data_IF_700898464094
#
_entry.id   IF_700898464094
#
_cell.length_a   1.000
_cell.length_b   1.000
_cell.length_c   1.000
_cell.angle_alpha   90.00
_cell.angle_beta   90.00
_cell.angle_gamma   90.00
#
_symmetry.space_group_name_H-M   'P 1'
#
loop_
_entity.id
_entity.type
_entity.pdbx_description
1 polymer ?
#
# COMPACT_ATOMS: atom_id res chain seq x y z
N UNK A 21 16.49 17.38 -4.99
CA UNK A 21 16.04 17.20 -3.55
C UNK A 21 15.81 15.72 -3.19
N UNK A 22 16.85 14.89 -3.32
CA UNK A 22 16.72 13.43 -3.19
C UNK A 22 16.96 12.88 -1.79
N UNK A 23 16.40 11.70 -1.57
CA UNK A 23 16.47 10.98 -0.30
C UNK A 23 17.08 9.61 -0.56
N UNK A 24 18.38 9.48 -0.33
CA UNK A 24 19.00 8.16 -0.32
C UNK A 24 18.50 7.44 0.91
N UNK A 25 18.54 6.12 0.84
CA UNK A 25 17.74 5.28 1.72
C UNK A 25 18.44 3.92 1.84
N UNK A 26 18.74 3.49 3.07
CA UNK A 26 19.58 2.30 3.23
C UNK A 26 18.76 1.03 3.10
N UNK A 27 18.50 0.67 1.85
CA UNK A 27 17.65 -0.47 1.50
C UNK A 27 18.25 -1.77 1.99
N UNK A 28 19.57 -1.92 1.81
CA UNK A 28 20.34 -3.00 2.44
C UNK A 28 19.77 -3.17 3.85
N UNK A 29 19.96 -2.13 4.67
CA UNK A 29 19.49 -2.11 6.04
C UNK A 29 17.99 -2.35 6.15
N UNK A 30 17.22 -1.54 5.43
CA UNK A 30 15.75 -1.53 5.54
C UNK A 30 15.13 -2.88 5.17
N UNK A 31 15.43 -3.36 3.96
CA UNK A 31 14.97 -4.67 3.48
C UNK A 31 15.31 -5.79 4.47
N UNK A 32 16.26 -5.53 5.37
CA UNK A 32 16.58 -6.44 6.47
C UNK A 32 15.64 -6.39 7.67
N UNK A 33 15.27 -5.20 8.14
CA UNK A 33 14.52 -5.09 9.41
C UNK A 33 13.17 -5.82 9.40
N UNK A 34 13.03 -6.80 10.30
CA UNK A 34 11.83 -7.63 10.38
C UNK A 34 10.65 -6.93 11.07
N UNK A 35 10.93 -6.12 12.10
CA UNK A 35 9.91 -5.24 12.72
C UNK A 35 9.03 -4.58 11.66
N UNK A 36 9.66 -4.25 10.54
CA UNK A 36 9.00 -3.69 9.40
C UNK A 36 8.48 -4.75 8.45
N UNK A 37 9.22 -5.84 8.22
CA UNK A 37 8.73 -6.94 7.35
C UNK A 37 7.40 -7.46 7.87
N UNK A 38 7.42 -7.90 9.12
CA UNK A 38 6.23 -8.09 9.93
C UNK A 38 5.46 -6.80 9.91
N UNK A 39 4.30 -6.75 10.53
CA UNK A 39 3.69 -5.46 10.80
C UNK A 39 3.18 -4.78 9.56
N UNK A 40 3.87 -4.93 8.41
CA UNK A 40 3.20 -4.72 7.11
C UNK A 40 2.53 -6.01 6.70
N UNK A 41 3.13 -7.16 7.03
CA UNK A 41 2.40 -8.43 6.92
C UNK A 41 1.13 -8.22 7.72
N UNK A 42 1.28 -7.79 8.97
CA UNK A 42 0.12 -7.70 9.87
C UNK A 42 -0.86 -6.65 9.38
N UNK A 43 -0.34 -5.54 8.88
CA UNK A 43 -1.21 -4.52 8.34
C UNK A 43 -2.13 -5.14 7.31
N UNK A 44 -1.55 -5.91 6.40
CA UNK A 44 -2.33 -6.50 5.33
C UNK A 44 -3.37 -7.47 5.86
N UNK A 45 -2.93 -8.50 6.58
CA UNK A 45 -3.90 -9.49 7.06
C UNK A 45 -5.06 -8.81 7.74
N UNK A 46 -4.79 -7.89 8.64
CA UNK A 46 -5.88 -7.22 9.38
C UNK A 46 -6.91 -6.61 8.46
N UNK A 47 -6.47 -5.97 7.40
CA UNK A 47 -7.39 -5.25 6.55
C UNK A 47 -8.07 -6.18 5.56
N UNK A 48 -7.47 -7.36 5.39
CA UNK A 48 -7.88 -8.37 4.42
C UNK A 48 -9.17 -9.04 4.88
N UNK A 49 -9.10 -9.49 6.13
CA UNK A 49 -10.20 -10.19 6.75
C UNK A 49 -11.29 -9.24 7.17
N UNK A 50 -11.10 -7.96 6.87
CA UNK A 50 -12.14 -6.99 7.04
C UNK A 50 -13.03 -6.99 5.81
N UNK A 51 -12.56 -7.61 4.74
CA UNK A 51 -13.38 -7.80 3.54
C UNK A 51 -14.20 -9.08 3.60
N UNK A 52 -15.14 -9.18 2.67
CA UNK A 52 -15.88 -10.41 2.41
C UNK A 52 -15.29 -11.14 1.23
N UNK A 53 -14.67 -12.29 1.51
CA UNK A 53 -14.16 -13.17 0.48
C UNK A 53 -15.36 -13.85 -0.17
N UNK A 54 -15.24 -14.23 -1.45
CA UNK A 54 -16.30 -15.01 -2.06
C UNK A 54 -16.26 -16.48 -1.59
N UNK A 55 -17.07 -17.35 -2.23
CA UNK A 55 -17.30 -18.70 -1.71
C UNK A 55 -16.26 -19.70 -2.15
N UNK A 56 -15.51 -19.39 -3.19
CA UNK A 56 -14.52 -20.35 -3.66
C UNK A 56 -13.22 -20.30 -2.85
N UNK A 57 -13.19 -19.51 -1.76
CA UNK A 57 -11.91 -19.15 -1.07
C UNK A 57 -11.93 -19.09 0.45
N UNK A 58 -10.81 -19.52 1.06
CA UNK A 58 -10.62 -19.52 2.52
C UNK A 58 -9.16 -19.39 3.00
N UNK A 59 -8.98 -19.20 4.30
CA UNK A 59 -7.66 -19.16 4.93
C UNK A 59 -6.69 -18.44 4.00
N UNK A 60 -7.15 -17.26 3.59
CA UNK A 60 -6.39 -16.33 2.77
C UNK A 60 -5.55 -15.45 3.69
N UNK A 61 -4.24 -15.66 3.64
CA UNK A 61 -3.31 -15.07 4.60
C UNK A 61 -2.11 -14.61 3.83
N UNK A 62 -1.61 -13.41 4.13
CA UNK A 62 -0.33 -13.02 3.60
C UNK A 62 0.62 -13.80 4.45
N UNK A 63 1.48 -14.57 3.79
CA UNK A 63 2.38 -15.47 4.48
C UNK A 63 3.75 -14.83 4.62
N UNK A 64 4.09 -13.99 3.65
CA UNK A 64 5.43 -13.44 3.53
C UNK A 64 5.45 -12.16 2.69
N UNK A 65 5.85 -11.06 3.32
CA UNK A 65 6.06 -9.82 2.60
C UNK A 65 7.53 -9.72 2.30
N UNK A 66 7.83 -9.27 1.09
CA UNK A 66 9.20 -9.01 0.72
C UNK A 66 9.27 -7.77 -0.12
N UNK A 67 10.23 -6.94 0.26
CA UNK A 67 10.44 -5.64 -0.33
C UNK A 67 11.11 -5.92 -1.63
N UNK A 68 11.46 -4.88 -2.37
CA UNK A 68 12.34 -5.11 -3.49
C UNK A 68 13.65 -5.72 -3.00
N UNK A 69 14.63 -5.71 -3.89
CA UNK A 69 16.03 -5.65 -3.51
C UNK A 69 16.58 -4.29 -3.98
N UNK A 70 15.75 -3.57 -4.72
CA UNK A 70 16.01 -2.19 -5.12
C UNK A 70 15.01 -1.31 -4.38
N UNK A 71 15.46 -0.14 -3.91
CA UNK A 71 14.56 0.81 -3.28
C UNK A 71 13.75 1.61 -4.30
N UNK A 72 12.86 2.49 -3.81
CA UNK A 72 12.16 3.42 -4.69
C UNK A 72 12.96 4.69 -4.85
N UNK A 73 12.55 5.51 -5.81
CA UNK A 73 13.11 6.85 -5.97
C UNK A 73 12.28 7.86 -5.16
N UNK A 74 12.96 8.54 -4.25
CA UNK A 74 12.32 9.30 -3.20
C UNK A 74 12.71 10.79 -3.28
N UNK A 75 11.75 11.65 -3.58
CA UNK A 75 12.00 13.09 -3.67
C UNK A 75 11.26 13.86 -2.57
N UNK A 76 12.01 14.38 -1.59
CA UNK A 76 11.39 15.19 -0.52
C UNK A 76 10.81 16.45 -1.12
N UNK A 77 9.63 16.84 -0.67
CA UNK A 77 8.97 18.04 -1.16
C UNK A 77 8.55 19.02 -0.09
N UNK A 78 8.31 18.55 1.13
CA UNK A 78 7.91 19.41 2.19
C UNK A 78 8.25 18.71 3.48
N UNK A 79 8.56 19.49 4.50
CA UNK A 79 8.57 18.98 5.86
C UNK A 79 7.51 19.75 6.62
N UNK A 80 7.03 19.15 7.69
CA UNK A 80 5.96 19.71 8.50
C UNK A 80 6.02 18.95 9.79
N UNK A 81 5.21 19.41 10.71
CA UNK A 81 4.91 18.60 11.84
C UNK A 81 3.77 17.70 11.37
N UNK A 82 3.85 16.43 11.76
CA UNK A 82 2.76 15.50 11.51
C UNK A 82 1.41 16.16 11.77
N UNK A 83 0.43 15.88 10.93
CA UNK A 83 -0.94 16.35 11.21
C UNK A 83 -1.49 15.92 12.58
N UNK A 84 -2.32 16.79 13.17
CA UNK A 84 -3.02 16.52 14.44
C UNK A 84 -3.56 15.11 14.41
N UNK A 85 -4.18 14.79 13.28
CA UNK A 85 -4.90 13.53 13.16
C UNK A 85 -4.07 12.31 13.34
N UNK A 86 -2.79 12.38 13.05
CA UNK A 86 -1.91 11.29 13.45
C UNK A 86 -1.92 11.18 14.99
N UNK A 87 -1.99 12.31 15.68
CA UNK A 87 -2.19 12.31 17.13
C UNK A 87 -3.64 11.82 17.51
N UNK A 88 -3.69 10.84 18.42
CA UNK A 88 -4.85 9.91 18.52
C UNK A 88 -5.06 9.04 19.83
N UNK A 89 -6.34 8.74 20.07
CA UNK A 89 -6.81 7.85 21.13
C UNK A 89 -6.50 6.38 20.78
N UNK A 105 11.11 17.63 19.02
CA UNK A 105 9.67 17.54 19.24
C UNK A 105 9.20 16.11 19.65
N UNK A 106 9.82 15.05 19.13
CA UNK A 106 10.81 15.13 18.04
C UNK A 106 10.26 14.36 16.82
N UNK A 107 9.48 15.09 16.05
CA UNK A 107 8.51 14.51 15.18
C UNK A 107 8.55 15.31 13.93
N UNK A 108 8.18 14.67 12.83
CA UNK A 108 8.42 15.26 11.55
C UNK A 108 7.59 14.54 10.52
N UNK A 109 7.24 15.24 9.44
CA UNK A 109 6.38 14.66 8.45
C UNK A 109 6.75 15.06 7.03
N UNK A 110 7.46 14.14 6.38
CA UNK A 110 7.90 14.28 4.99
C UNK A 110 6.77 14.07 3.95
N UNK A 111 6.58 15.07 3.11
CA UNK A 111 5.76 14.91 1.92
C UNK A 111 6.70 14.50 0.83
N UNK A 112 6.56 13.28 0.36
CA UNK A 112 7.47 12.72 -0.60
C UNK A 112 6.80 12.38 -1.95
N UNK A 113 7.58 12.39 -3.02
CA UNK A 113 7.27 11.65 -4.25
C UNK A 113 7.93 10.27 -4.23
N UNK A 114 7.12 9.22 -4.18
CA UNK A 114 7.58 7.85 -4.37
C UNK A 114 7.42 7.48 -5.81
N UNK A 115 8.51 7.01 -6.41
CA UNK A 115 8.45 6.31 -7.67
C UNK A 115 9.02 4.90 -7.49
N UNK A 116 8.20 3.90 -7.81
CA UNK A 116 8.56 2.50 -7.60
C UNK A 116 8.19 1.66 -8.80
N UNK A 117 9.19 1.09 -9.47
CA UNK A 117 8.99 0.11 -10.55
C UNK A 117 9.90 -1.07 -10.29
N UNK A 118 9.90 -1.54 -9.04
CA UNK A 118 10.87 -2.53 -8.56
C UNK A 118 10.26 -3.90 -8.33
N UNK A 119 10.98 -4.72 -7.57
CA UNK A 119 10.75 -6.17 -7.50
C UNK A 119 10.17 -6.63 -6.16
N UNK A 120 9.25 -5.85 -5.62
CA UNK A 120 8.63 -6.20 -4.34
C UNK A 120 7.52 -7.20 -4.58
N UNK A 121 7.39 -8.11 -3.62
CA UNK A 121 6.51 -9.25 -3.77
C UNK A 121 5.82 -9.64 -2.47
N UNK A 122 4.51 -9.82 -2.56
CA UNK A 122 3.74 -10.36 -1.46
C UNK A 122 3.45 -11.82 -1.77
N UNK A 123 3.57 -12.65 -0.76
CA UNK A 123 3.31 -14.06 -0.88
C UNK A 123 2.09 -14.46 -0.04
N UNK A 124 0.94 -14.56 -0.69
CA UNK A 124 -0.28 -15.11 -0.05
C UNK A 124 -0.42 -16.66 -0.03
N UNK A 125 -1.49 -17.12 0.61
CA UNK A 125 -1.88 -18.52 0.59
C UNK A 125 -3.38 -18.67 0.86
N UNK A 126 -4.10 -19.37 -0.01
CA UNK A 126 -5.51 -19.68 0.27
C UNK A 126 -5.90 -21.14 0.06
N UNK A 127 -7.13 -21.44 0.46
CA UNK A 127 -7.83 -22.69 0.13
C UNK A 127 -8.88 -22.44 -0.94
N UNK A 128 -8.74 -23.15 -2.06
CA UNK A 128 -9.79 -23.22 -3.08
C UNK A 128 -10.90 -24.19 -2.69
N UNK A 129 -12.03 -24.10 -3.39
CA UNK A 129 -13.20 -24.96 -3.16
C UNK A 129 -13.91 -25.29 -4.49
N UNK A 137 -17.05 -30.52 -3.18
CA UNK A 137 -16.47 -31.86 -3.11
C UNK A 137 -15.16 -31.84 -2.33
N UNK A 138 -14.29 -30.88 -2.64
CA UNK A 138 -12.96 -30.82 -2.00
C UNK A 138 -12.33 -29.42 -1.94
N UNK A 139 -11.27 -29.35 -1.14
CA UNK A 139 -10.52 -28.14 -0.85
C UNK A 139 -9.10 -28.27 -1.38
N UNK A 140 -8.71 -27.36 -2.26
CA UNK A 140 -7.34 -27.34 -2.73
C UNK A 140 -6.58 -26.12 -2.19
N UNK A 141 -5.54 -26.36 -1.40
CA UNK A 141 -4.62 -25.31 -0.97
C UNK A 141 -3.84 -24.69 -2.12
N UNK A 142 -3.90 -23.37 -2.24
CA UNK A 142 -3.08 -22.69 -3.26
C UNK A 142 -2.08 -21.71 -2.66
N UNK A 143 -1.10 -21.34 -3.49
CA UNK A 143 -0.07 -20.37 -3.12
C UNK A 143 0.08 -19.34 -4.25
N UNK A 144 0.04 -18.05 -3.89
CA UNK A 144 0.17 -16.97 -4.88
C UNK A 144 1.30 -16.00 -4.54
N UNK A 145 1.74 -15.28 -5.57
CA UNK A 145 2.65 -14.15 -5.43
C UNK A 145 2.00 -12.95 -6.10
N UNK A 146 1.95 -11.84 -5.37
CA UNK A 146 1.70 -10.54 -5.98
C UNK A 146 3.06 -9.92 -6.14
N UNK A 147 3.29 -9.32 -7.31
CA UNK A 147 4.54 -8.64 -7.62
C UNK A 147 4.36 -7.71 -8.83
N UNK A 148 5.45 -7.11 -9.29
CA UNK A 148 5.40 -6.13 -10.37
C UNK A 148 4.46 -5.02 -9.99
N UNK A 149 4.71 -4.46 -8.80
CA UNK A 149 3.91 -3.35 -8.27
C UNK A 149 4.51 -2.02 -8.73
N UNK A 150 3.70 -1.21 -9.39
CA UNK A 150 4.15 0.08 -9.88
C UNK A 150 3.35 1.25 -9.32
N UNK A 151 3.99 2.08 -8.50
CA UNK A 151 3.36 3.31 -8.03
C UNK A 151 4.21 4.49 -8.46
N UNK A 152 3.57 5.60 -8.84
CA UNK A 152 4.29 6.86 -8.88
C UNK A 152 3.45 7.96 -8.26
N UNK A 153 3.88 8.31 -7.05
CA UNK A 153 2.97 8.67 -6.00
C UNK A 153 3.44 9.83 -5.17
N UNK A 154 2.48 10.64 -4.75
CA UNK A 154 2.66 11.57 -3.67
C UNK A 154 2.29 10.86 -2.40
N UNK A 155 3.11 10.99 -1.37
CA UNK A 155 2.90 10.21 -0.16
C UNK A 155 3.52 10.88 1.07
N UNK A 156 2.71 10.96 2.14
CA UNK A 156 3.13 11.42 3.46
C UNK A 156 3.87 10.36 4.19
N UNK A 157 5.02 10.70 4.74
CA UNK A 157 5.71 9.84 5.71
C UNK A 157 5.92 10.58 7.04
N UNK A 158 5.46 9.98 8.13
CA UNK A 158 5.34 10.66 9.43
C UNK A 158 5.86 9.81 10.56
N UNK A 159 7.05 10.15 11.05
CA UNK A 159 7.65 9.50 12.23
C UNK A 159 7.18 10.29 13.41
N UNK A 160 6.53 9.62 14.36
CA UNK A 160 6.19 10.26 15.63
C UNK A 160 6.02 9.26 16.79
N UNK A 161 6.51 9.64 17.97
CA UNK A 161 6.41 8.82 19.19
C UNK A 161 6.78 7.35 18.94
N UNK A 162 7.94 7.12 18.32
CA UNK A 162 8.44 5.75 18.02
C UNK A 162 7.89 5.11 16.73
N UNK A 163 6.85 5.71 16.15
CA UNK A 163 6.08 5.04 15.11
C UNK A 163 6.14 5.74 13.78
N UNK A 164 5.91 4.98 12.72
CA UNK A 164 5.93 5.50 11.35
C UNK A 164 4.58 5.32 10.71
N UNK A 165 4.06 6.40 10.13
CA UNK A 165 2.82 6.34 9.37
C UNK A 165 3.06 6.66 7.93
N UNK A 166 2.50 5.80 7.06
CA UNK A 166 2.70 5.95 5.63
C UNK A 166 1.34 6.04 5.02
N UNK A 167 1.06 7.21 4.48
CA UNK A 167 -0.22 7.48 3.89
C UNK A 167 -0.01 7.96 2.46
N UNK A 168 -0.54 7.22 1.49
CA UNK A 168 -0.40 7.64 0.10
C UNK A 168 -1.48 8.67 -0.14
N UNK A 169 -1.21 9.56 -1.09
CA UNK A 169 -2.02 10.72 -1.34
C UNK A 169 -2.60 10.63 -2.72
N UNK A 170 -1.76 10.52 -3.74
CA UNK A 170 -2.25 10.29 -5.09
C UNK A 170 -1.15 10.08 -6.07
N UNK A 171 -1.56 9.55 -7.22
CA UNK A 171 -0.68 9.34 -8.36
C UNK A 171 -0.31 10.73 -8.84
N UNK A 172 0.97 10.98 -9.10
CA UNK A 172 1.43 12.31 -9.59
C UNK A 172 0.70 12.75 -10.88
N UNK A 173 0.45 11.79 -11.76
CA UNK A 173 -0.24 12.04 -13.02
C UNK A 173 -1.74 12.16 -12.84
N UNK A 174 -2.21 12.17 -11.60
CA UNK A 174 -3.61 12.38 -11.33
C UNK A 174 -3.95 13.75 -11.90
N UNK A 175 -4.97 13.82 -12.75
CA UNK A 175 -5.54 15.08 -13.17
C UNK A 175 -5.74 16.09 -12.07
N UNK A 176 -6.24 15.63 -10.92
CA UNK A 176 -6.68 16.55 -9.87
C UNK A 176 -5.55 17.49 -9.43
N UNK A 177 -4.33 17.06 -9.69
CA UNK A 177 -3.17 17.93 -9.62
C UNK A 177 -3.06 18.99 -10.73
N UNK A 178 -3.02 18.56 -12.00
CA UNK A 178 -3.01 19.47 -13.15
C UNK A 178 -3.91 20.68 -12.91
N UNK A 179 -5.20 20.45 -12.62
CA UNK A 179 -6.04 21.50 -12.05
C UNK A 179 -5.62 21.80 -10.60
N UNK A 180 -5.86 23.01 -10.14
CA UNK A 180 -5.77 23.32 -8.71
C UNK A 180 -7.08 22.84 -8.08
N UNK A 181 -7.40 21.55 -8.26
CA UNK A 181 -8.72 21.04 -7.87
C UNK A 181 -8.68 20.07 -6.67
N UNK A 182 -7.49 19.86 -6.10
CA UNK A 182 -7.31 18.99 -4.94
C UNK A 182 -6.09 19.46 -4.19
N UNK A 183 -6.26 19.85 -2.92
CA UNK A 183 -5.19 20.50 -2.19
C UNK A 183 -4.37 19.44 -1.51
N UNK A 184 -3.11 19.32 -1.91
CA UNK A 184 -2.22 18.34 -1.27
C UNK A 184 -1.16 18.98 -0.38
N UNK A 185 -1.40 20.20 0.06
CA UNK A 185 -0.53 20.76 1.09
C UNK A 185 -1.13 20.42 2.44
N UNK A 186 -0.47 19.52 3.19
CA UNK A 186 -1.01 19.10 4.46
C UNK A 186 -0.98 20.19 5.53
N UNK A 187 -0.54 21.40 5.20
CA UNK A 187 -0.54 22.51 6.16
C UNK A 187 -0.61 23.90 5.53
N UNK A 188 -1.76 24.32 4.99
CA UNK A 188 -2.77 23.42 4.46
C UNK A 188 -4.22 23.57 4.88
N UNK A 189 -4.93 24.59 4.35
CA UNK A 189 -6.40 24.56 4.48
C UNK A 189 -7.03 23.63 3.44
N UNK A 190 -8.18 23.05 3.78
CA UNK A 190 -8.89 22.12 2.90
C UNK A 190 -7.94 21.09 2.21
N UNK A 191 -7.12 20.45 3.05
CA UNK A 191 -6.14 19.49 2.61
C UNK A 191 -6.86 18.20 2.35
N UNK A 192 -6.90 17.79 1.09
CA UNK A 192 -7.67 16.62 0.63
C UNK A 192 -9.13 16.79 1.01
N UNK A 193 -9.72 17.91 0.61
CA UNK A 193 -11.14 18.14 0.80
C UNK A 193 -11.92 17.26 -0.14
N UNK A 194 -13.17 17.64 -0.42
CA UNK A 194 -13.96 16.90 -1.41
C UNK A 194 -13.10 16.84 -2.68
N UNK A 195 -13.52 16.00 -3.63
CA UNK A 195 -12.71 15.66 -4.80
C UNK A 195 -11.76 14.52 -4.49
N UNK A 196 -11.45 14.34 -3.21
CA UNK A 196 -10.54 13.29 -2.75
C UNK A 196 -10.99 11.93 -3.24
N UNK A 197 -12.30 11.79 -3.40
CA UNK A 197 -12.86 10.50 -3.72
C UNK A 197 -12.75 10.15 -5.17
N UNK A 198 -12.33 11.12 -5.98
CA UNK A 198 -12.15 10.89 -7.40
C UNK A 198 -10.73 10.44 -7.77
N UNK A 199 -9.89 10.14 -6.78
CA UNK A 199 -8.49 9.87 -7.10
C UNK A 199 -8.34 8.68 -8.02
N UNK A 200 -7.31 8.70 -8.84
CA UNK A 200 -7.04 7.58 -9.73
C UNK A 200 -6.26 6.54 -8.93
N UNK A 201 -6.28 5.28 -9.36
CA UNK A 201 -5.64 4.23 -8.61
C UNK A 201 -4.21 4.63 -8.30
N UNK A 202 -3.71 4.22 -7.16
CA UNK A 202 -2.33 4.45 -6.85
C UNK A 202 -1.45 3.34 -7.43
N UNK A 203 -2.05 2.19 -7.67
CA UNK A 203 -1.33 1.14 -8.34
C UNK A 203 -1.43 1.46 -9.82
N UNK A 204 -0.27 1.51 -10.46
CA UNK A 204 -0.20 1.70 -11.90
C UNK A 204 -0.12 0.33 -12.56
N UNK A 205 0.60 -0.60 -11.95
CA UNK A 205 0.47 -1.97 -12.38
C UNK A 205 0.90 -2.98 -11.33
N UNK A 206 0.54 -4.23 -11.59
CA UNK A 206 0.62 -5.29 -10.59
C UNK A 206 0.44 -6.68 -11.25
N UNK A 207 1.24 -7.65 -10.80
CA UNK A 207 1.31 -8.98 -11.38
C UNK A 207 1.03 -10.03 -10.31
N UNK A 208 0.00 -10.84 -10.54
CA UNK A 208 -0.35 -11.95 -9.64
C UNK A 208 -0.34 -13.29 -10.39
N UNK A 209 0.51 -14.21 -9.93
CA UNK A 209 0.62 -15.54 -10.54
C UNK A 209 0.61 -16.57 -9.44
N UNK A 210 -0.04 -17.71 -9.71
CA UNK A 210 -0.32 -18.77 -8.73
C UNK A 210 0.66 -19.98 -8.84
N UNK A 211 0.62 -20.88 -7.86
CA UNK A 211 1.44 -22.12 -7.89
C UNK A 211 0.93 -23.19 -6.93
N UNK A 220 -7.70 -29.79 -14.81
CA UNK A 220 -9.16 -29.74 -14.65
C UNK A 220 -9.67 -28.32 -14.87
N UNK A 221 -10.99 -28.13 -14.82
CA UNK A 221 -11.62 -26.80 -14.95
C UNK A 221 -11.79 -26.06 -13.62
N UNK A 222 -10.89 -26.34 -12.68
CA UNK A 222 -10.68 -25.50 -11.52
C UNK A 222 -10.01 -24.18 -11.94
N UNK A 223 -9.33 -24.20 -13.09
CA UNK A 223 -8.72 -23.01 -13.67
C UNK A 223 -9.69 -21.82 -13.83
N UNK A 224 -10.96 -22.11 -14.10
CA UNK A 224 -12.00 -21.08 -14.11
C UNK A 224 -11.97 -20.28 -12.80
N UNK A 225 -11.61 -20.96 -11.71
CA UNK A 225 -11.56 -20.38 -10.38
C UNK A 225 -10.20 -19.80 -10.00
N UNK A 226 -9.10 -20.50 -10.28
CA UNK A 226 -7.77 -19.92 -10.03
C UNK A 226 -7.55 -18.69 -10.91
N UNK A 227 -8.05 -18.71 -12.13
CA UNK A 227 -8.32 -17.45 -12.83
C UNK A 227 -9.52 -16.90 -12.10
N UNK A 228 -9.75 -15.60 -12.15
CA UNK A 228 -10.86 -15.00 -11.38
C UNK A 228 -10.74 -15.13 -9.83
N UNK A 229 -9.93 -16.06 -9.33
CA UNK A 229 -9.38 -15.87 -7.99
C UNK A 229 -8.37 -14.74 -8.11
N UNK A 230 -7.26 -15.03 -8.80
CA UNK A 230 -6.35 -14.01 -9.29
C UNK A 230 -7.03 -12.66 -9.59
N UNK A 231 -8.18 -12.65 -10.27
CA UNK A 231 -8.92 -11.40 -10.54
C UNK A 231 -9.46 -10.74 -9.30
N UNK A 232 -9.99 -11.55 -8.39
CA UNK A 232 -10.57 -11.03 -7.17
C UNK A 232 -9.49 -10.33 -6.38
N UNK A 233 -8.33 -10.96 -6.27
CA UNK A 233 -7.28 -10.43 -5.42
C UNK A 233 -6.79 -9.11 -5.87
N UNK A 234 -6.64 -8.97 -7.16
CA UNK A 234 -6.22 -7.70 -7.69
C UNK A 234 -7.23 -6.71 -7.23
N UNK A 235 -8.47 -6.89 -7.60
CA UNK A 235 -9.46 -5.88 -7.27
C UNK A 235 -9.47 -5.66 -5.76
N UNK A 236 -9.38 -6.72 -4.98
CA UNK A 236 -9.36 -6.53 -3.55
C UNK A 236 -8.16 -5.66 -3.22
N UNK A 237 -6.99 -6.17 -3.52
CA UNK A 237 -5.76 -5.50 -3.16
C UNK A 237 -5.70 -4.02 -3.58
N UNK A 238 -6.10 -3.71 -4.80
CA UNK A 238 -6.28 -2.31 -5.17
C UNK A 238 -7.11 -1.56 -4.13
N UNK A 239 -8.29 -2.10 -3.78
CA UNK A 239 -9.20 -1.48 -2.78
C UNK A 239 -8.60 -1.37 -1.42
N UNK A 240 -7.87 -2.40 -1.04
CA UNK A 240 -7.17 -2.40 0.22
C UNK A 240 -6.20 -1.22 0.30
N UNK A 241 -5.55 -0.89 -0.81
CA UNK A 241 -4.68 0.28 -0.87
C UNK A 241 -5.46 1.58 -0.92
N UNK A 242 -6.39 1.67 -1.86
CA UNK A 242 -7.24 2.86 -1.95
C UNK A 242 -7.87 3.15 -0.60
N UNK A 243 -8.40 2.11 0.04
CA UNK A 243 -9.28 2.30 1.20
C UNK A 243 -8.46 2.37 2.50
N UNK A 244 -7.51 1.46 2.70
CA UNK A 244 -6.82 1.40 4.00
C UNK A 244 -5.35 1.95 4.04
N UNK A 245 -4.83 2.43 2.91
CA UNK A 245 -3.42 2.91 2.84
C UNK A 245 -3.23 4.32 2.31
N UNK A 246 -4.29 4.84 1.75
CA UNK A 246 -4.27 6.13 1.18
C UNK A 246 -4.97 7.01 2.17
N UNK A 247 -4.32 8.10 2.53
CA UNK A 247 -5.01 9.16 3.23
C UNK A 247 -6.44 9.17 2.73
N UNK A 248 -7.45 9.27 3.60
CA UNK A 248 -7.37 9.49 5.07
C UNK A 248 -6.82 8.34 5.92
N UNK A 249 -6.55 7.20 5.29
CA UNK A 249 -6.07 6.05 6.02
C UNK A 249 -4.58 5.99 5.90
N UNK A 250 -3.97 5.08 6.64
CA UNK A 250 -2.54 4.86 6.48
C UNK A 250 -2.04 3.56 7.07
N UNK A 251 -0.89 3.14 6.60
CA UNK A 251 -0.17 2.07 7.22
C UNK A 251 0.43 2.62 8.49
N UNK A 252 0.51 1.81 9.53
CA UNK A 252 1.19 2.16 10.79
C UNK A 252 2.25 1.10 11.14
N UNK A 253 3.40 1.52 11.65
CA UNK A 253 4.54 0.62 11.91
C UNK A 253 5.33 1.13 13.12
N UNK A 254 6.60 0.73 13.21
CA UNK A 254 7.63 1.50 13.97
C UNK A 254 9.06 1.26 13.45
#
# INVERSE_FOLDING_TARGET
MGSSHHHHHHSSGLVPRGSHMSVEIDWDNIRGDLSVNQGVKDFLNSRLQEFELPSYVNNLKVTNFDLGTMPPNVILKQMDDPLDEFYSYLLQEGDISKEAAKDKNTDVQLLVELDYKGDMSIELSADLVLNYPSPQFMILPVKLRISDIGMHCLCLLAYLKKQLFISFLCDVSDPLLENDKLQVDPSGPNFMGKRALERISLIRNIKIHTELGQLDQGEGSVLRSVGKLEEFLVDLFRNLIRKEAAWPSWIDLDFTPED
#
